data_IF_390617101544
#
_entry.id   IF_390617101544
#
_cell.length_a   1.000
_cell.length_b   1.000
_cell.length_c   1.000
_cell.angle_alpha   90.00
_cell.angle_beta   90.00
_cell.angle_gamma   90.00
#
_symmetry.space_group_name_H-M   'P 1'
#
loop_
_entity.id
_entity.type
_entity.pdbx_description
1 polymer ?
#
# COMPACT_ATOMS: atom_id res chain seq x y z
N UNK A 1 -6.51 12.19 5.49
CA UNK A 1 -5.90 13.36 4.73
C UNK A 1 -7.17 13.99 3.83
N UNK A 2 -6.99 14.91 3.06
CA UNK A 2 -8.18 16.09 2.67
C UNK A 2 -8.58 15.78 1.03
N UNK A 3 -7.56 14.98 0.59
CA UNK A 3 -7.62 14.63 -1.40
C UNK A 3 -9.35 13.96 -1.69
N UNK A 4 -9.00 13.90 -2.59
CA UNK A 4 -10.02 13.47 -3.60
C UNK A 4 -9.95 11.76 -3.70
N UNK A 5 -11.42 10.80 -3.94
CA UNK A 5 -11.25 9.32 -3.70
C UNK A 5 -11.09 9.05 -4.92
N UNK A 6 -10.27 7.87 -5.48
CA UNK A 6 -10.01 7.87 -7.25
C UNK A 6 -10.67 5.94 -6.67
N UNK A 7 -11.26 5.34 -7.14
CA UNK A 7 -11.62 3.57 -7.48
C UNK A 7 -11.19 3.33 -8.37
N UNK A 8 -9.88 2.43 -8.60
CA UNK A 8 -9.42 1.78 -9.67
C UNK A 8 -10.03 0.29 -9.96
N UNK A 9 -10.98 0.18 -10.81
CA UNK A 9 -11.33 -0.50 -11.35
C UNK A 9 -10.62 -2.14 -12.21
N UNK A 10 -10.73 -3.20 -11.88
CA UNK A 10 -9.84 -4.24 -12.58
C UNK A 10 -10.45 -5.49 -13.11
N UNK A 11 -10.56 -5.37 -14.59
CA UNK A 11 -11.13 -6.58 -15.03
C UNK A 11 -10.19 -7.86 -14.48
N UNK A 12 -10.34 -9.23 -14.89
CA UNK A 12 -10.02 -10.30 -15.04
C UNK A 12 -10.30 -11.19 -15.43
N UNK A 13 -9.84 -11.23 -16.75
CA UNK A 13 -10.47 -12.42 -18.08
C UNK A 13 -9.39 -13.15 -17.84
N UNK A 14 -8.67 -13.92 -17.36
CA UNK A 14 -7.96 -14.99 -17.06
C UNK A 14 -7.05 -14.86 -15.79
N UNK A 15 -7.07 -16.20 -15.15
CA UNK A 15 -6.29 -16.10 -14.49
C UNK A 15 -4.71 -15.80 -14.51
N UNK A 16 -4.43 -15.13 -13.37
CA UNK A 16 -2.89 -14.37 -13.66
C UNK A 16 -3.17 -13.33 -14.34
N UNK A 17 -4.02 -12.56 -15.07
CA UNK A 17 -4.44 -11.69 -16.17
C UNK A 17 -4.88 -10.32 -15.37
N UNK A 18 -4.34 -9.28 -14.82
CA UNK A 18 -5.04 -8.53 -14.09
C UNK A 18 -4.71 -7.38 -15.31
N UNK A 19 -6.04 -6.95 -15.37
CA UNK A 19 -6.03 -5.24 -16.62
C UNK A 19 -7.12 -4.35 -15.74
N UNK A 20 -6.18 -3.16 -15.74
CA UNK A 20 -6.86 -1.80 -14.81
C UNK A 20 -7.50 -1.45 -16.04
N UNK A 21 -9.34 -1.56 -15.82
CA UNK A 21 -9.73 -1.41 -17.17
C UNK A 21 -10.38 0.38 -16.91
N UNK A 22 -10.54 0.70 -15.51
CA UNK A 22 -11.22 2.04 -15.73
C UNK A 22 -10.98 2.34 -14.45
N UNK A 23 -10.86 3.93 -14.01
CA UNK A 23 -10.85 4.92 -12.99
C UNK A 23 -11.94 5.62 -12.87
N UNK A 24 -12.54 5.50 -11.60
CA UNK A 24 -13.31 6.10 -11.17
C UNK A 24 -13.12 7.64 -10.59
N UNK A 25 -12.82 8.66 -10.86
CA UNK A 25 -12.44 10.28 -9.82
C UNK A 25 -11.29 10.63 -11.12
N UNK A 26 -11.17 11.84 -10.50
CA UNK A 26 -10.24 12.64 -11.42
C UNK A 26 -9.03 12.71 -11.00
N UNK A 27 -7.93 12.46 -11.75
CA UNK A 27 -6.41 11.80 -11.09
C UNK A 27 -5.38 12.61 -11.99
N UNK A 28 -5.86 13.48 -12.92
CA UNK A 28 -5.15 14.54 -13.63
C UNK A 28 -4.33 15.29 -13.12
N UNK A 29 -2.87 15.20 -13.26
CA UNK A 29 -2.07 16.15 -13.01
C UNK A 29 -1.78 15.68 -11.23
N UNK A 30 -2.23 14.79 -10.64
CA UNK A 30 -2.54 14.98 -9.09
C UNK A 30 -1.68 13.52 -8.89
N UNK A 31 -1.34 13.74 -7.28
CA UNK A 31 -0.40 12.61 -6.66
C UNK A 31 -1.16 11.42 -6.44
N UNK A 32 -1.46 10.44 -7.01
CA UNK A 32 -2.44 9.34 -6.41
C UNK A 32 -1.83 8.79 -5.28
N UNK A 33 -2.48 8.22 -4.31
CA UNK A 33 -1.75 7.61 -3.46
C UNK A 33 -2.26 6.20 -3.24
N UNK A 34 -2.11 4.55 -3.61
CA UNK A 34 -3.02 3.57 -3.91
C UNK A 34 -2.75 2.74 -2.64
N UNK A 35 -4.13 2.32 -1.69
CA UNK A 35 -3.74 1.63 -0.96
C UNK A 35 -4.41 0.12 -0.86
N UNK A 36 -3.84 -0.65 -0.15
CA UNK A 36 -4.18 -2.01 -0.01
C UNK A 36 -3.67 -2.51 1.32
N UNK A 37 -4.47 -3.51 1.67
CA UNK A 37 -3.93 -4.26 3.01
C UNK A 37 -2.19 -4.94 2.90
N UNK A 38 -2.05 -5.75 1.90
CA UNK A 38 -0.88 -6.25 1.63
C UNK A 38 -0.63 -6.56 -0.10
N UNK A 39 1.29 -6.78 0.44
CA UNK A 39 1.51 -6.89 -1.55
C UNK A 39 2.07 -7.97 -1.75
N UNK A 40 2.05 -9.22 -1.93
CA UNK A 40 2.54 -10.34 -2.50
C UNK A 40 2.95 -10.11 -3.61
N UNK A 41 2.60 -10.97 -5.05
CA UNK A 41 3.67 -10.70 -6.09
C UNK A 41 3.64 -9.33 -7.07
N UNK A 42 3.42 -8.16 -6.07
CA UNK A 42 3.12 -6.91 -6.63
C UNK A 42 2.37 -6.42 -8.16
N UNK A 43 1.81 -7.17 -8.79
CA UNK A 43 1.11 -7.26 -9.96
C UNK A 43 -0.15 -6.01 -10.08
N UNK A 44 -0.59 -6.01 -9.16
CA UNK A 44 -1.95 -4.94 -8.80
C UNK A 44 -1.29 -3.90 -8.78
N UNK A 45 -0.53 -3.52 -7.97
CA UNK A 45 0.24 -2.30 -7.50
C UNK A 45 0.29 -1.57 -9.20
N UNK A 46 1.14 -2.73 -9.60
CA UNK A 46 2.50 -2.41 -10.68
C UNK A 46 1.34 -1.61 -11.87
N UNK A 47 0.36 -2.67 -12.46
CA UNK A 47 -0.84 -2.57 -12.87
C UNK A 47 -1.35 -1.05 -13.07
N UNK A 48 -2.16 -0.62 -11.81
CA UNK A 48 -2.58 0.09 -11.04
C UNK A 48 -1.47 1.24 -10.95
N UNK A 49 -0.39 1.67 -11.03
CA UNK A 49 0.50 2.78 -11.56
C UNK A 49 1.01 3.38 -12.78
N UNK A 50 0.91 2.29 -13.50
CA UNK A 50 1.18 1.96 -15.41
C UNK A 50 -0.10 2.98 -15.67
N UNK A 51 -1.16 2.40 -15.22
CA UNK A 51 -2.78 3.18 -15.71
C UNK A 51 -2.73 4.46 -15.39
N UNK A 52 -2.33 4.82 -13.87
CA UNK A 52 -2.58 6.13 -13.65
C UNK A 52 -1.83 6.89 -13.58
N UNK A 53 -0.42 6.60 -14.51
CA UNK A 53 0.93 7.56 -14.58
C UNK A 53 0.29 7.75 -16.72
N UNK A 54 -0.29 6.62 -17.16
CA UNK A 54 -0.68 6.60 -18.63
C UNK A 54 -1.83 7.90 -18.44
N UNK A 55 -2.68 7.85 -17.26
CA UNK A 55 -4.12 8.91 -17.23
C UNK A 55 -3.65 10.04 -17.02
N UNK A 56 -2.29 10.30 -16.81
CA UNK A 56 -1.89 12.00 -16.35
C UNK A 56 -1.63 12.26 -14.90
N UNK A 57 -1.67 11.29 -13.99
CA UNK A 57 -0.83 11.16 -12.65
C UNK A 57 0.37 11.40 -12.69
N UNK A 58 0.69 12.40 -11.81
CA UNK A 58 1.78 13.16 -11.42
C UNK A 58 2.54 12.38 -11.14
N UNK A 59 2.46 11.89 -9.43
CA UNK A 59 2.88 10.99 -8.39
C UNK A 59 2.02 9.58 -8.56
N UNK A 60 3.13 8.21 -8.16
CA UNK A 60 1.96 7.39 -8.00
C UNK A 60 2.63 6.51 -6.54
N UNK A 61 1.91 6.63 -5.42
CA UNK A 61 2.30 6.25 -4.29
C UNK A 61 1.36 4.84 -4.04
N UNK A 62 2.41 3.53 -3.68
CA UNK A 62 1.37 2.47 -2.66
C UNK A 62 1.61 2.30 -1.35
N UNK A 63 0.87 2.56 -0.23
CA UNK A 63 0.70 1.52 0.73
C UNK A 63 0.58 0.41 1.10
N UNK A 64 1.14 -0.32 2.23
CA UNK A 64 0.37 -1.33 2.24
C UNK A 64 0.67 -1.87 4.16
N UNK A 65 0.01 -2.58 4.78
CA UNK A 65 0.67 -2.67 6.03
C UNK A 65 1.13 -3.71 5.52
N UNK A 66 0.57 -5.12 4.85
CA UNK A 66 1.49 -6.27 4.79
C UNK A 66 2.67 -6.38 3.66
N UNK A 67 4.29 -6.41 3.90
CA UNK A 67 4.95 -6.46 2.90
C UNK A 67 5.46 -7.96 2.45
N UNK A 68 4.93 -8.83 1.40
CA UNK A 68 5.21 -10.16 1.71
C UNK A 68 6.09 -10.26 0.78
N UNK A 69 5.91 -9.22 -0.62
CA UNK A 69 7.11 -9.32 -1.95
C UNK A 69 7.86 -10.67 -2.18
N UNK A 70 6.43 -11.70 -2.73
CA UNK A 70 7.00 -12.99 -3.17
C UNK A 70 7.75 -12.89 -4.52
N UNK A 71 8.39 -13.75 -5.20
CA UNK A 71 8.52 -13.23 -6.41
C UNK A 71 7.45 -13.18 -7.47
N UNK A 72 7.30 -12.39 -8.74
CA UNK A 72 8.56 -11.53 -9.29
C UNK A 72 8.12 -10.25 -8.28
N UNK A 73 8.05 -9.59 -7.45
CA UNK A 73 7.54 -8.72 -6.98
C UNK A 73 8.53 -7.50 -7.09
N UNK A 74 9.61 -7.74 -6.63
CA UNK A 74 11.16 -7.39 -6.73
C UNK A 74 11.26 -6.42 -8.09
N UNK A 75 11.66 -7.34 -9.14
CA UNK A 75 11.84 -6.71 -10.27
C UNK A 75 10.43 -6.07 -11.23
N UNK A 76 9.28 -6.36 -10.79
CA UNK A 76 7.77 -5.65 -10.99
C UNK A 76 7.71 -4.64 -10.40
N UNK A 77 8.56 -4.07 -9.21
CA UNK A 77 8.25 -2.97 -8.54
C UNK A 77 9.21 -1.61 -9.24
N UNK A 78 10.78 -2.46 -9.59
CA UNK A 78 11.60 -1.63 -10.38
C UNK A 78 11.34 -1.08 -11.80
N UNK A 79 10.92 -2.17 -12.41
CA UNK A 79 10.70 -1.93 -13.77
C UNK A 79 8.56 -0.87 -13.75
N UNK A 80 8.12 -1.21 -13.10
CA UNK A 80 7.15 -0.13 -12.82
C UNK A 80 7.53 1.41 -13.07
N UNK A 81 6.01 2.14 -12.97
CA UNK A 81 5.73 3.39 -12.86
C UNK A 81 5.20 3.71 -11.72
N UNK A 82 5.77 3.26 -10.55
CA UNK A 82 5.30 3.25 -8.85
C UNK A 82 6.71 4.19 -7.98
N UNK A 83 6.30 5.39 -7.77
CA UNK A 83 7.35 6.75 -7.13
C UNK A 83 7.82 5.88 -6.30
N UNK A 84 7.00 4.97 -4.88
CA UNK A 84 7.25 4.06 -3.98
C UNK A 84 6.30 3.37 -3.55
N UNK A 85 6.73 2.28 -2.57
CA UNK A 85 5.65 1.44 -2.11
C UNK A 85 6.45 1.23 -0.65
N UNK A 86 5.00 2.11 0.10
CA UNK A 86 5.49 2.10 1.59
C UNK A 86 4.78 0.64 2.23
N UNK A 87 5.66 -0.43 2.86
CA UNK A 87 4.71 -0.73 4.07
C UNK A 87 5.40 -1.11 5.13
N UNK A 88 4.54 -1.89 5.96
CA UNK A 88 5.21 -1.81 7.31
C UNK A 88 6.47 -3.31 7.85
N UNK A 89 7.12 -3.46 8.96
CA UNK A 89 7.92 -4.58 9.26
C UNK A 89 7.17 -5.55 9.76
N UNK A 90 5.48 -5.22 9.71
CA UNK A 90 4.81 -6.85 9.81
C UNK A 90 5.02 -7.81 9.20
N UNK A 91 5.94 -8.50 8.15
CA UNK A 91 6.89 -9.03 7.40
C UNK A 91 7.92 -8.66 7.88
N UNK A 92 8.90 -9.67 8.03
CA UNK A 92 10.28 -9.31 8.05
C UNK A 92 10.65 -9.33 6.42
N UNK A 93 11.31 -8.09 6.20
CA UNK A 93 12.08 -8.04 5.22
C UNK A 93 13.37 -7.49 5.10
N UNK A 94 14.20 -8.17 4.19
CA UNK A 94 15.88 -8.29 4.52
C UNK A 94 16.42 -7.13 3.86
N UNK A 95 17.12 -6.93 4.50
CA UNK A 95 17.31 -4.91 3.78
C UNK A 95 18.40 -4.68 3.16
N UNK A 96 18.98 -6.23 2.26
CA UNK A 96 20.19 -6.58 1.41
C UNK A 96 19.68 -7.00 0.31
N UNK A 97 18.35 -6.86 0.44
CA UNK A 97 17.04 -7.74 -1.23
C UNK A 97 16.16 -6.93 -1.09
N UNK A 98 16.15 -5.77 -0.37
CA UNK A 98 14.75 -4.89 -0.12
C UNK A 98 15.14 -3.75 -1.66
N UNK A 99 14.04 -3.84 -2.53
CA UNK A 99 13.84 -2.76 -3.65
C UNK A 99 14.18 -1.54 -3.29
N UNK A 100 14.94 -0.60 -3.97
CA UNK A 100 15.11 0.93 -3.10
C UNK A 100 13.88 1.78 -2.98
N UNK A 101 13.02 1.35 -3.98
CA UNK A 101 11.49 2.03 -3.74
C UNK A 101 10.90 1.54 -2.90
N UNK A 102 11.07 0.68 -2.03
CA UNK A 102 10.13 0.20 -1.08
C UNK A 102 10.86 0.99 0.36
N UNK A 103 10.19 1.70 0.99
CA UNK A 103 10.20 2.37 2.32
C UNK A 103 9.28 1.39 3.50
N UNK A 104 9.71 0.87 4.40
CA UNK A 104 9.45 0.60 5.48
C UNK A 104 9.28 1.03 6.53
N UNK A 105 8.15 1.34 7.21
CA UNK A 105 7.71 1.81 8.63
C UNK A 105 8.15 0.89 9.88
N UNK A 106 7.95 1.14 10.88
CA UNK A 106 7.95 0.36 11.71
C UNK A 106 6.69 0.79 12.27
N UNK A 107 5.52 -0.49 12.78
CA UNK A 107 4.78 -0.91 13.97
C UNK A 107 5.42 -0.98 14.98
N UNK A 108 6.73 -1.01 15.62
CA UNK A 108 6.58 -1.93 17.25
C UNK A 108 6.35 -0.80 18.27
N UNK A 109 6.57 0.89 17.99
CA UNK A 109 5.30 1.57 19.08
C UNK A 109 3.81 1.18 19.21
N UNK A 110 3.25 0.69 18.26
CA UNK A 110 1.92 0.82 18.10
C UNK A 110 1.87 -1.03 18.61
N UNK A 111 3.10 -1.79 18.34
CA UNK A 111 2.74 -3.01 18.98
C UNK A 111 2.64 -3.14 20.76
N UNK A 112 3.87 -2.59 20.83
CA UNK A 112 4.09 -2.13 22.45
C UNK A 112 3.74 -1.56 23.35
N UNK A 113 2.99 -0.58 22.98
CA UNK A 113 1.61 0.06 23.78
C UNK A 113 0.64 -0.68 23.48
N UNK A 114 0.18 -1.63 22.45
CA UNK A 114 -0.75 -2.45 22.50
C UNK A 114 -1.03 -3.20 23.64
N UNK A 115 0.43 -3.99 24.00
CA UNK A 115 0.90 -5.26 24.62
C UNK A 115 0.46 -4.52 25.97
N UNK A 116 1.28 -3.17 26.37
CA UNK A 116 1.35 -2.15 27.46
C UNK A 116 0.14 -2.23 27.83
N UNK A 117 -1.06 -1.83 27.45
CA UNK A 117 -2.09 -1.20 27.35
C UNK A 117 -3.27 -3.42 28.18
N UNK A 118 -3.30 -3.91 27.22
CA UNK A 118 -3.66 -5.48 27.85
C UNK A 118 -3.21 -5.79 29.35
N UNK A 119 -1.58 -5.19 29.14
CA UNK A 119 -1.50 -6.17 30.54
C UNK A 119 -1.43 -4.93 31.99
N UNK A 120 -1.92 -3.69 31.59
CA UNK A 120 -2.60 -3.25 32.42
C UNK A 120 -3.62 -2.48 32.70
N UNK A 121 -4.67 -3.29 32.13
CA UNK A 121 -6.18 -3.26 32.04
C UNK A 121 -6.49 -1.49 31.40
N UNK A 122 -5.95 -1.24 30.66
CA UNK A 122 -5.97 0.19 30.31
C UNK A 122 -6.45 0.21 28.89
N UNK A 123 -6.97 1.32 28.67
CA UNK A 123 -7.66 1.29 26.97
C UNK A 123 -7.12 1.05 25.58
N UNK A 124 -7.33 -0.72 24.99
CA UNK A 124 -6.35 -0.23 24.01
C UNK A 124 -6.72 0.40 22.62
N UNK A 125 -8.35 0.66 22.64
CA UNK A 125 -8.86 1.90 21.83
C UNK A 125 -8.21 3.42 22.03
N UNK A 126 -7.59 3.56 23.06
CA UNK A 126 -6.65 4.67 22.75
C UNK A 126 -5.57 5.51 22.10
N UNK A 127 -5.18 4.31 21.39
CA UNK A 127 -3.87 4.22 20.67
C UNK A 127 -4.18 4.26 19.17
N UNK A 128 -5.71 4.59 18.96
CA UNK A 128 -6.18 5.09 17.43
C UNK A 128 -6.78 6.44 17.72
N UNK A 129 -6.74 6.67 19.26
CA UNK A 129 -6.86 8.30 19.15
C UNK A 129 -8.53 8.73 18.66
N UNK A 130 -8.72 9.90 18.52
CA UNK A 130 -9.93 9.83 17.79
C UNK A 130 -10.62 9.43 16.79
N UNK A 131 -9.53 8.56 16.17
CA UNK A 131 -9.78 7.42 14.90
C UNK A 131 -10.40 5.95 15.34
N UNK A 132 -11.11 6.14 16.19
CA UNK A 132 -11.64 4.73 16.79
C UNK A 132 -13.29 4.76 15.71
N UNK A 133 -12.88 4.43 14.61
CA UNK A 133 -13.28 3.63 13.36
C UNK A 133 -14.58 2.90 14.00
N UNK A 134 -15.77 3.40 14.69
CA UNK A 134 -16.75 2.43 14.88
C UNK A 134 -17.32 1.80 12.94
N UNK A 135 -16.79 1.00 12.78
CA UNK A 135 -17.35 0.35 11.40
C UNK A 135 -18.91 -0.18 11.33
#
# INVERSE_FOLDING_TARGET
MGGDLAVLQKDRPAHNVARVTNVIGDIEGKCAVMTDDMVDTAGTLVAGADFLKERGAKRVFACATHGIFSPPSIERIEASALDSVIVTDTVPIDPLTKPERVTVLTVADILAETIHNVFSDDSVSAIFGDMNALF
#
